data_IF_063753405321
#
_entry.id   IF_063753405321
#
_cell.length_a   1.000
_cell.length_b   1.000
_cell.length_c   1.000
_cell.angle_alpha   90.00
_cell.angle_beta   90.00
_cell.angle_gamma   90.00
#
_symmetry.space_group_name_H-M   'P 1'
#
loop_
_entity.id
_entity.type
_entity.pdbx_description
1 polymer ?
#
# COMPACT_ATOMS: atom_id res chain seq x y z
N UNK A 1 -3.23 0.97 62.18
CA UNK A 1 -3.16 -0.37 61.77
C UNK A 1 -4.05 -1.05 62.78
N UNK A 2 -5.04 -1.62 63.14
CA UNK A 2 -5.73 -2.75 63.35
C UNK A 2 -4.75 -3.60 64.25
N UNK A 3 -4.52 -4.34 65.43
CA UNK A 3 -4.32 -5.35 66.11
C UNK A 3 -4.10 -6.82 65.05
N UNK A 4 -4.40 -7.04 63.61
CA UNK A 4 -4.10 -7.65 62.71
C UNK A 4 -3.37 -6.93 61.50
N UNK A 5 -2.88 -6.18 61.42
CA UNK A 5 -1.53 -5.57 60.55
C UNK A 5 -2.22 -4.72 59.21
N UNK A 6 -3.82 -4.98 59.38
CA UNK A 6 -4.78 -4.15 57.87
C UNK A 6 -4.92 -3.23 58.23
N UNK A 7 -4.85 -2.20 57.29
CA UNK A 7 -5.60 -0.71 57.08
C UNK A 7 -7.11 -0.33 57.79
N UNK A 8 -6.86 0.19 58.85
CA UNK A 8 -7.95 1.33 59.09
C UNK A 8 -9.20 1.54 58.25
N UNK A 9 -10.56 1.47 58.02
CA UNK A 9 -11.57 2.33 57.28
C UNK A 9 -11.11 3.58 56.71
N UNK A 10 -10.49 4.88 57.73
CA UNK A 10 -9.91 5.53 57.52
C UNK A 10 -8.42 5.78 56.50
N UNK A 11 -7.83 4.40 57.19
CA UNK A 11 -6.45 4.16 55.84
C UNK A 11 -6.74 4.06 54.76
N UNK A 12 -8.24 2.84 54.46
CA UNK A 12 -8.66 2.56 52.95
C UNK A 12 -8.99 3.75 52.18
N UNK A 13 -9.87 4.82 53.13
CA UNK A 13 -10.42 5.93 52.57
C UNK A 13 -9.19 6.98 51.86
N UNK A 14 -8.28 7.00 52.55
CA UNK A 14 -7.44 7.90 52.39
C UNK A 14 -5.97 7.80 50.83
N UNK A 15 -6.13 6.23 51.16
CA UNK A 15 -5.12 5.52 50.12
C UNK A 15 -6.67 5.71 48.35
N UNK A 16 -7.28 5.41 48.84
CA UNK A 16 -8.60 5.63 47.83
C UNK A 16 -8.62 7.03 47.05
N UNK A 17 -8.64 7.92 48.24
CA UNK A 17 -8.64 9.19 47.53
C UNK A 17 -6.87 9.56 47.26
N UNK A 18 -5.77 9.06 47.56
CA UNK A 18 -4.46 9.17 46.61
C UNK A 18 -4.35 8.65 45.72
N UNK A 19 -5.09 7.68 45.59
CA UNK A 19 -5.07 6.92 44.17
C UNK A 19 -6.10 7.76 42.56
N UNK A 20 -6.78 8.63 43.99
CA UNK A 20 -8.50 8.99 42.58
C UNK A 20 -7.20 10.62 42.35
N UNK A 21 -6.34 11.35 43.53
CA UNK A 21 -5.42 12.28 42.94
C UNK A 21 -4.49 11.65 42.15
N UNK A 22 -3.90 10.58 42.17
CA UNK A 22 -3.01 9.90 41.03
C UNK A 22 -3.98 10.43 39.69
N UNK A 23 -5.42 9.76 39.09
CA UNK A 23 -5.81 9.69 38.63
C UNK A 23 -6.17 11.21 37.46
N UNK A 24 -6.40 11.91 38.36
CA UNK A 24 -6.55 13.03 38.01
C UNK A 24 -5.21 13.71 37.59
N UNK A 25 -4.32 13.78 38.11
CA UNK A 25 -2.55 14.38 37.94
C UNK A 25 -2.63 13.69 36.33
N UNK A 26 -3.09 12.81 36.31
CA UNK A 26 -2.45 11.33 35.22
C UNK A 26 -3.40 11.88 33.97
N UNK A 27 -4.80 12.19 34.10
CA UNK A 27 -5.60 12.76 33.12
C UNK A 27 -5.28 14.63 32.92
N UNK A 28 -4.57 15.10 34.26
CA UNK A 28 -4.43 16.65 33.25
C UNK A 28 -3.03 16.76 32.30
N UNK A 29 -2.48 16.01 33.32
CA UNK A 29 -0.80 16.11 32.54
C UNK A 29 -1.04 15.29 30.91
N UNK A 30 -1.95 14.04 31.00
CA UNK A 30 -2.59 13.70 29.30
C UNK A 30 -2.96 15.06 28.42
N UNK A 31 -3.87 16.11 29.17
CA UNK A 31 -4.44 17.15 28.86
C UNK A 31 -3.91 18.11 28.62
N UNK A 32 -2.75 18.65 29.10
CA UNK A 32 -1.60 19.48 29.00
C UNK A 32 -0.81 18.78 27.62
N UNK A 33 -0.24 17.92 27.94
CA UNK A 33 0.70 17.34 26.67
C UNK A 33 0.11 17.60 25.66
N UNK A 34 -1.41 16.52 25.27
CA UNK A 34 -2.52 17.08 24.07
C UNK A 34 -2.23 18.36 23.53
N UNK A 35 -2.71 19.46 24.41
CA UNK A 35 -3.06 20.47 23.97
C UNK A 35 -1.78 21.10 23.09
N UNK A 36 -0.55 20.88 24.05
CA UNK A 36 0.48 21.74 23.78
C UNK A 36 1.42 21.31 22.66
N UNK A 37 0.66 19.59 22.32
CA UNK A 37 1.38 19.04 20.69
C UNK A 37 0.34 19.50 19.70
N UNK A 38 -0.95 19.14 20.08
CA UNK A 38 -2.63 20.13 18.96
C UNK A 38 -1.99 21.66 18.64
N UNK A 39 -1.57 22.51 19.82
CA UNK A 39 -1.18 24.08 19.48
C UNK A 39 0.17 24.13 18.29
N UNK A 40 1.12 23.65 18.76
CA UNK A 40 2.07 23.25 17.70
C UNK A 40 2.25 23.39 15.99
N UNK A 41 0.77 22.09 15.98
CA UNK A 41 0.13 21.97 14.95
C UNK A 41 -0.65 23.05 13.99
N UNK A 42 -1.21 23.52 14.77
CA UNK A 42 -2.66 24.29 14.67
C UNK A 42 -1.78 24.99 13.85
N UNK A 43 -1.33 26.27 13.59
CA UNK A 43 -1.17 27.15 13.16
C UNK A 43 -0.50 27.05 12.19
N UNK A 44 -0.24 25.78 11.70
CA UNK A 44 -0.15 25.39 10.43
C UNK A 44 -1.04 25.03 9.02
N UNK A 45 -1.97 24.73 9.79
CA UNK A 45 -3.50 23.87 9.19
C UNK A 45 -4.41 24.68 8.23
N UNK A 46 -5.36 24.07 7.48
CA UNK A 46 -6.31 25.03 7.02
C UNK A 46 -7.25 24.89 8.05
N UNK A 47 -8.14 25.68 8.20
CA UNK A 47 -9.68 26.14 9.55
C UNK A 47 -10.02 24.72 9.37
N UNK A 48 -10.44 23.87 8.32
CA UNK A 48 -10.96 22.71 8.15
C UNK A 48 -10.71 21.20 8.69
N UNK A 49 -8.85 21.17 8.36
CA UNK A 49 -8.31 20.23 8.98
C UNK A 49 -8.20 20.27 10.51
N UNK A 50 -8.32 21.58 11.00
CA UNK A 50 -7.38 21.88 12.46
C UNK A 50 -8.99 21.76 12.88
N UNK A 51 -10.45 21.59 12.37
CA UNK A 51 -11.29 20.73 13.43
C UNK A 51 -11.27 19.59 13.43
N UNK A 52 -11.10 19.02 12.57
CA UNK A 52 -11.22 16.86 12.45
C UNK A 52 -10.06 16.79 13.47
N UNK A 53 -8.94 17.50 13.19
CA UNK A 53 -7.82 17.12 14.50
C UNK A 53 -8.44 17.23 15.84
N UNK A 54 -8.95 18.15 16.06
CA UNK A 54 -9.48 18.58 17.30
C UNK A 54 -10.66 17.88 18.14
N UNK A 55 -11.52 17.31 16.79
CA UNK A 55 -12.66 16.24 17.16
C UNK A 55 -11.62 14.94 17.87
N UNK A 56 -10.61 14.09 16.55
CA UNK A 56 -10.31 13.39 16.67
C UNK A 56 -9.15 13.26 18.02
N UNK A 57 -8.26 13.99 19.09
CA UNK A 57 -7.86 13.94 19.60
C UNK A 57 -9.16 13.76 21.42
N UNK A 58 -9.83 14.57 20.72
CA UNK A 58 -11.16 14.91 21.77
C UNK A 58 -11.82 13.69 22.14
N UNK A 59 -12.15 12.46 21.44
CA UNK A 59 -12.23 11.26 20.78
C UNK A 59 -11.60 10.47 21.91
N UNK A 60 -10.26 10.51 20.99
CA UNK A 60 -9.16 9.77 22.11
C UNK A 60 -8.91 10.11 23.72
N UNK A 61 -8.99 11.29 23.99
CA UNK A 61 -8.60 11.94 25.05
C UNK A 61 -9.78 11.10 26.19
N UNK A 62 -11.26 11.32 25.53
CA UNK A 62 -12.40 10.52 26.58
C UNK A 62 -12.32 9.10 26.65
N UNK A 63 -11.40 8.50 25.53
CA UNK A 63 -11.25 7.20 25.79
C UNK A 63 -10.53 6.98 26.84
N UNK A 64 -9.40 7.43 26.75
CA UNK A 64 -8.05 7.01 27.87
C UNK A 64 -8.34 8.06 29.33
N UNK A 65 -9.58 9.05 29.08
CA UNK A 65 -10.09 9.46 30.54
C UNK A 65 -11.07 7.96 30.96
N UNK A 66 -11.71 7.53 30.18
CA UNK A 66 -12.90 6.30 30.93
C UNK A 66 -11.84 5.32 31.17
N UNK A 67 -10.75 4.86 30.59
CA UNK A 67 -10.02 3.69 30.76
C UNK A 67 -8.89 3.90 32.48
N UNK A 68 -8.75 5.48 32.59
CA UNK A 68 -8.39 5.79 34.27
C UNK A 68 -9.13 5.88 34.96
N UNK A 69 -10.42 6.40 34.96
CA UNK A 69 -11.50 6.21 35.53
C UNK A 69 -11.91 4.44 36.02
N UNK A 70 -12.15 3.64 34.66
CA UNK A 70 -12.13 2.08 35.51
C UNK A 70 -11.36 1.84 35.97
N UNK A 71 -10.21 2.10 35.95
CA UNK A 71 -8.86 1.54 36.60
C UNK A 71 -8.90 2.31 38.23
N UNK A 72 -8.98 3.10 38.30
CA UNK A 72 -9.06 3.77 39.96
C UNK A 72 -10.44 3.21 40.39
N UNK A 73 -11.44 3.34 39.74
CA UNK A 73 -12.69 2.54 40.12
C UNK A 73 -12.29 1.07 40.64
N UNK A 74 -11.96 0.40 40.37
CA UNK A 74 -12.02 -1.21 40.33
C UNK A 74 -10.83 -0.93 41.28
N UNK A 75 -9.25 -0.15 41.55
CA UNK A 75 -8.69 0.05 42.69
C UNK A 75 -9.12 0.46 43.91
N UNK A 76 -10.25 1.19 43.90
CA UNK A 76 -11.06 1.46 45.23
C UNK A 76 -11.65 0.46 45.60
N UNK A 77 -12.52 -0.61 44.52
CA UNK A 77 -12.98 -1.66 45.06
C UNK A 77 -12.21 -2.38 45.86
N UNK A 78 -10.96 -3.10 45.52
CA UNK A 78 -10.16 -3.85 45.97
C UNK A 78 -9.67 -3.52 47.47
N UNK A 79 -9.55 -2.14 47.37
CA UNK A 79 -8.87 -1.36 48.42
C UNK A 79 -9.86 -1.34 49.93
N UNK A 80 -11.56 -1.81 49.54
CA UNK A 80 -12.93 -2.07 50.58
C UNK A 80 -12.72 -3.17 50.34
N UNK A 81 -12.41 -4.21 49.99
CA UNK A 81 -12.10 -5.77 50.22
C UNK A 81 -13.00 -6.59 49.24
N UNK A 82 -13.55 -5.97 48.17
CA UNK A 82 -14.63 -6.37 47.13
C UNK A 82 -13.74 -7.00 45.88
N UNK A 83 -14.08 -8.27 45.87
CA UNK A 83 -13.53 -9.24 45.26
C UNK A 83 -14.09 -8.61 43.35
N UNK A 84 -12.94 -8.26 42.49
CA UNK A 84 -13.10 -7.28 41.63
C UNK A 84 -12.87 -8.22 40.13
N UNK A 85 -12.71 -9.59 40.67
CA UNK A 85 -12.80 -11.12 39.58
C UNK A 85 -13.19 -11.10 38.43
N UNK A 86 -14.82 -10.75 38.68
CA UNK A 86 -15.54 -11.12 37.64
C UNK A 86 -15.85 -9.88 36.88
N UNK A 87 -15.31 -8.74 37.37
CA UNK A 87 -15.80 -7.48 36.63
C UNK A 87 -14.86 -7.58 35.81
N UNK A 88 -13.32 -7.76 36.32
CA UNK A 88 -12.49 -8.14 35.21
C UNK A 88 -12.20 -8.42 33.95
N UNK A 89 -13.11 -9.95 34.28
CA UNK A 89 -13.20 -10.87 34.00
C UNK A 89 -14.25 -10.31 32.36
N UNK A 90 -15.11 -9.66 32.62
CA UNK A 90 -16.52 -9.06 31.94
C UNK A 90 -15.52 -8.14 31.49
N UNK A 91 -15.05 -7.29 31.71
CA UNK A 91 -14.00 -6.62 30.80
C UNK A 91 -13.50 -6.99 29.76
N UNK A 92 -12.55 -8.04 30.41
CA UNK A 92 -11.57 -8.47 29.34
C UNK A 92 -12.32 -9.03 28.11
N UNK A 93 -13.18 -9.28 28.14
CA UNK A 93 -13.73 -10.26 27.28
C UNK A 93 -14.25 -9.53 26.45
N UNK A 94 -15.11 -8.30 26.63
CA UNK A 94 -15.25 -6.95 26.17
C UNK A 94 -14.24 -6.34 25.53
N UNK A 95 -13.09 -6.51 26.12
CA UNK A 95 -12.01 -6.15 25.37
C UNK A 95 -11.54 -6.62 24.08
N UNK A 96 -11.83 -7.79 24.44
CA UNK A 96 -11.69 -8.86 23.34
C UNK A 96 -12.53 -8.75 22.20
N UNK A 97 -13.79 -8.46 22.09
CA UNK A 97 -14.34 -8.20 21.31
C UNK A 97 -14.10 -6.71 20.63
N UNK A 98 -13.96 -5.61 20.90
CA UNK A 98 -13.19 -4.59 20.65
C UNK A 98 -12.18 -4.56 20.13
N UNK A 99 -11.03 -5.42 20.62
CA UNK A 99 -10.11 -5.68 19.39
C UNK A 99 -10.38 -6.41 18.14
N UNK A 100 -11.06 -7.41 18.43
CA UNK A 100 -12.07 -8.12 16.64
C UNK A 100 -12.25 -7.19 15.78
N UNK A 101 -12.71 -6.18 16.16
CA UNK A 101 -13.69 -4.60 15.41
C UNK A 101 -12.72 -3.76 15.08
N UNK A 102 -11.53 -3.98 15.84
CA UNK A 102 -10.25 -2.67 15.38
C UNK A 102 -9.30 -3.02 14.85
N UNK A 103 -9.52 -4.64 14.41
CA UNK A 103 -7.84 -5.38 13.90
C UNK A 103 -8.01 -4.71 12.82
N UNK A 104 -8.72 -4.21 11.48
CA UNK A 104 -8.30 -4.12 10.34
C UNK A 104 -7.52 -2.89 10.56
N UNK A 105 -8.23 -1.46 11.90
CA UNK A 105 -7.56 -0.13 11.54
C UNK A 105 -6.32 -0.45 11.79
N UNK A 106 -5.79 -1.76 12.83
CA UNK A 106 -4.57 -1.84 13.48
C UNK A 106 -3.68 -2.32 12.61
N UNK A 107 -4.26 -3.45 11.74
CA UNK A 107 -3.21 -3.66 10.72
C UNK A 107 -3.08 -3.04 9.65
N UNK A 108 -4.06 -2.01 9.27
CA UNK A 108 -3.71 -0.99 8.58
C UNK A 108 -2.22 0.30 8.58
N UNK A 109 -2.49 0.61 10.06
CA UNK A 109 -1.36 1.51 10.54
C UNK A 109 -0.46 0.79 10.57
N UNK A 110 -0.46 -0.58 11.04
CA UNK A 110 1.59 -1.18 10.70
C UNK A 110 1.65 -1.25 9.68
N UNK A 111 0.99 -1.99 8.29
CA UNK A 111 1.36 -2.01 7.12
C UNK A 111 1.60 -0.58 6.46
N UNK A 112 0.87 0.57 6.72
CA UNK A 112 1.21 1.33 6.48
C UNK A 112 2.62 2.09 6.47
N UNK A 113 2.83 1.59 8.26
CA UNK A 113 4.08 2.29 8.69
C UNK A 113 5.36 1.55 7.49
N UNK A 114 5.01 0.40 7.90
CA UNK A 114 6.11 -0.94 7.51
C UNK A 114 6.37 -0.35 5.75
N UNK A 115 5.25 0.01 4.69
CA UNK A 115 5.28 0.36 3.47
C UNK A 115 5.94 1.65 3.26
N UNK A 116 6.12 2.72 4.68
CA UNK A 116 6.74 3.71 4.29
C UNK A 116 8.17 3.44 4.65
N UNK A 117 8.74 2.66 5.72
CA UNK A 117 10.13 2.43 6.18
C UNK A 117 10.77 1.96 5.09
N UNK A 118 10.26 1.05 4.52
CA UNK A 118 10.96 0.11 3.69
C UNK A 118 10.99 0.64 2.00
N UNK A 119 10.46 1.53 2.03
CA UNK A 119 10.05 2.14 0.54
C UNK A 119 10.06 1.26 -0.74
N UNK A 120 8.73 0.33 -0.19
CA UNK A 120 8.95 -0.28 -1.30
C UNK A 120 8.05 0.49 -2.19
N UNK A 121 7.52 1.88 -2.48
CA UNK A 121 6.88 2.43 -3.65
C UNK A 121 6.98 3.88 -2.91
N UNK A 122 6.72 5.09 -3.78
CA UNK A 122 6.77 5.83 -3.44
C UNK A 122 5.69 6.71 -4.26
N UNK A 123 5.62 7.93 -3.52
CA UNK A 123 4.55 8.96 -4.71
C UNK A 123 5.07 8.94 -5.94
N UNK A 124 4.06 8.92 -7.04
CA UNK A 124 4.66 9.10 -8.45
C UNK A 124 5.10 7.64 -9.35
N UNK A 125 5.09 6.54 -8.25
CA UNK A 125 5.45 5.19 -8.86
C UNK A 125 3.98 4.93 -9.48
N UNK A 126 4.21 3.78 -10.71
CA UNK A 126 3.28 3.34 -11.18
C UNK A 126 3.09 1.34 -10.78
N UNK A 127 2.40 1.25 -10.06
CA UNK A 127 2.21 0.10 -9.43
C UNK A 127 1.07 -0.36 -9.39
N UNK A 128 1.17 -1.86 -9.08
CA UNK A 128 -0.47 -2.45 -9.03
C UNK A 128 -0.32 -3.45 -7.63
N UNK A 129 -1.37 -2.77 -6.83
CA UNK A 129 -1.69 -3.40 -5.47
C UNK A 129 -2.85 -3.67 -5.05
N UNK A 130 -3.22 -4.80 -4.37
CA UNK A 130 -4.67 -5.20 -3.97
C UNK A 130 -5.63 -5.27 -5.94
N UNK A 131 -5.10 -5.92 -6.63
CA UNK A 131 -5.51 -6.08 -7.80
C UNK A 131 -6.26 -4.48 -8.54
N UNK A 132 -5.81 -3.65 -8.05
CA UNK A 132 -5.91 -2.24 -8.39
C UNK A 132 -3.99 -1.87 -9.67
N UNK A 133 -4.00 -0.61 -10.34
CA UNK A 133 -3.32 -0.25 -11.06
C UNK A 133 -3.18 1.07 -11.63
N UNK A 134 -2.10 1.66 -11.73
CA UNK A 134 -2.16 2.89 -11.93
C UNK A 134 -1.33 3.99 -10.81
N UNK A 135 -0.58 4.97 -11.21
CA UNK A 135 -0.09 5.94 -10.49
C UNK A 135 0.02 6.10 -8.67
N UNK A 136 0.78 6.08 -8.03
CA UNK A 136 0.65 6.39 -6.75
C UNK A 136 0.25 8.42 -6.33
N UNK A 137 -0.93 9.00 -5.98
CA UNK A 137 -1.22 9.79 -5.45
C UNK A 137 -0.40 10.55 -4.50
N UNK A 138 -0.83 9.41 -3.33
CA UNK A 138 -0.20 9.68 -1.66
C UNK A 138 -0.89 8.26 -0.97
N UNK A 139 0.29 8.76 0.24
CA UNK A 139 0.45 7.35 0.79
C UNK A 139 -0.01 8.47 2.27
N UNK A 140 -0.55 7.53 3.27
CA UNK A 140 -1.28 8.08 4.30
C UNK A 140 -1.20 6.82 5.30
N UNK A 141 -1.39 7.04 6.54
CA UNK A 141 -0.86 5.99 7.16
C UNK A 141 -1.65 4.61 7.16
N UNK A 142 -2.96 5.14 7.06
CA UNK A 142 -3.79 3.99 7.16
C UNK A 142 -4.27 3.56 5.77
N UNK A 143 -4.13 4.59 4.81
CA UNK A 143 -4.57 4.27 3.41
C UNK A 143 -3.05 4.77 2.37
N UNK A 144 -3.34 3.76 1.24
CA UNK A 144 -2.36 4.58 0.09
C UNK A 144 -3.71 5.07 -1.39
N UNK A 145 -3.68 5.90 -1.62
CA UNK A 145 -4.14 6.37 -2.95
C UNK A 145 -3.62 6.45 -4.07
N UNK A 146 -4.12 5.87 -5.45
CA UNK A 146 -3.78 5.19 -6.40
C UNK A 146 -4.73 5.52 -7.44
N UNK A 147 -4.60 6.71 -8.69
CA UNK A 147 -4.99 7.16 -9.87
C UNK A 147 -4.65 5.70 -10.74
N UNK A 148 -6.01 5.29 -11.79
CA UNK A 148 -5.55 4.59 -12.09
C UNK A 148 -5.51 5.78 -14.08
N UNK A 149 -5.32 4.66 -15.10
CA UNK A 149 -4.68 5.64 -16.50
C UNK A 149 -6.08 5.57 -16.98
N UNK A 150 -7.50 5.65 -16.63
CA UNK A 150 -8.33 6.42 -16.60
C UNK A 150 -9.25 7.19 -16.18
N UNK A 151 -8.21 7.43 -15.03
CA UNK A 151 -8.75 8.42 -14.07
C UNK A 151 -9.08 8.30 -12.85
N UNK A 152 -9.70 6.71 -12.74
CA UNK A 152 -10.39 6.53 -11.46
C UNK A 152 -9.53 6.68 -10.16
N UNK A 153 -10.00 6.95 -9.24
CA UNK A 153 -9.08 7.07 -7.72
C UNK A 153 -9.47 5.95 -6.96
N UNK A 154 -8.38 4.84 -6.65
CA UNK A 154 -8.62 3.84 -5.75
C UNK A 154 -8.10 4.76 -4.33
N UNK A 155 -8.82 4.37 -3.47
CA UNK A 155 -8.17 4.23 -2.06
C UNK A 155 -8.50 2.86 -1.58
N UNK A 156 -7.03 2.29 -1.11
CA UNK A 156 -6.82 0.92 -1.11
C UNK A 156 -6.44 1.38 0.79
N UNK A 157 -7.35 0.09 1.41
CA UNK A 157 -6.61 0.07 2.76
C UNK A 157 -5.09 -0.12 3.06
N UNK A 158 -3.74 -0.02 3.68
CA UNK A 158 -2.74 -0.75 3.35
C UNK A 158 -2.91 -1.77 3.74
N UNK A 159 -3.55 -2.34 4.84
CA UNK A 159 -3.89 -3.85 5.55
C UNK A 159 -4.03 -5.00 4.25
N UNK A 160 -4.59 -4.30 3.40
CA UNK A 160 -4.90 -5.18 1.66
C UNK A 160 -3.62 -5.49 1.03
N UNK A 161 -2.41 -4.72 1.20
CA UNK A 161 -1.37 -4.19 -0.03
C UNK A 161 -0.37 -5.23 1.00
N UNK A 162 -0.93 -6.71 0.27
CA UNK A 162 0.44 -8.13 0.62
C UNK A 162 1.23 -8.08 -0.48
N UNK A 163 0.94 -7.88 -1.97
CA UNK A 163 2.22 -7.81 -2.65
C UNK A 163 2.00 -6.20 -3.70
N UNK A 164 3.33 -6.47 -3.99
CA UNK A 164 3.48 -4.67 -4.24
C UNK A 164 4.25 -5.11 -5.66
N UNK A 165 3.65 -4.75 -7.30
CA UNK A 165 4.55 -4.83 -8.07
C UNK A 165 4.80 -3.24 -8.88
N UNK A 166 5.86 -2.84 -8.64
CA UNK A 166 5.99 -1.72 -9.15
C UNK A 166 6.93 -1.93 -9.94
N UNK A 167 6.62 -0.77 -11.13
CA UNK A 167 6.78 -0.84 -13.13
C UNK A 167 8.04 0.18 -12.64
N UNK A 168 8.40 0.89 -11.90
CA UNK A 168 9.37 2.08 -11.82
C UNK A 168 10.61 2.43 -11.08
N UNK A 169 10.39 0.80 -10.61
CA UNK A 169 11.96 0.98 -9.43
C UNK A 169 12.86 0.05 -9.96
N UNK A 170 13.15 -0.15 -11.25
CA UNK A 170 13.96 -1.01 -11.57
C UNK A 170 13.85 -1.13 -13.50
N UNK A 171 15.00 -1.60 -13.86
CA UNK A 171 14.91 -1.47 -14.95
C UNK A 171 14.09 -2.77 -15.97
N UNK A 172 13.19 -2.13 -16.85
CA UNK A 172 11.96 -2.45 -17.66
C UNK A 172 12.45 -3.30 -18.26
N UNK A 173 11.32 -4.27 -19.12
CA UNK A 173 11.55 -4.79 -20.26
C UNK A 173 10.44 -4.59 -21.04
N UNK A 174 11.03 -3.84 -22.73
CA UNK A 174 10.30 -3.71 -23.54
C UNK A 174 10.15 -5.25 -24.52
N UNK A 175 9.03 -6.05 -24.25
CA UNK A 175 8.99 -6.65 -25.37
C UNK A 175 7.49 -6.54 -26.56
N UNK A 176 8.22 -7.57 -27.80
CA UNK A 176 6.95 -7.65 -28.43
C UNK A 176 7.05 -8.65 -29.53
N UNK A 177 6.49 -9.69 -29.19
CA UNK A 177 5.87 -10.70 -30.12
C UNK A 177 5.28 -10.68 -31.65
N UNK A 178 6.26 -10.87 -32.67
CA UNK A 178 5.88 -10.35 -33.92
C UNK A 178 4.98 -11.81 -34.30
N UNK A 179 4.13 -11.85 -34.98
CA UNK A 179 3.18 -13.12 -35.70
C UNK A 179 4.04 -13.55 -36.70
N UNK A 180 4.20 -14.71 -37.60
CA UNK A 180 4.54 -14.61 -39.12
C UNK A 180 3.72 -15.42 -39.60
N UNK A 181 3.27 -15.96 -40.29
CA UNK A 181 2.91 -17.15 -41.53
C UNK A 181 3.85 -18.32 -41.47
N UNK A 182 3.07 -19.26 -41.03
CA UNK A 182 3.49 -20.64 -40.86
C UNK A 182 4.58 -21.13 -42.31
N UNK A 183 4.19 -20.37 -43.66
CA UNK A 183 4.85 -21.21 -45.18
C UNK A 183 5.53 -19.58 -44.65
N UNK A 184 6.38 -18.56 -44.17
CA UNK A 184 7.13 -17.35 -44.27
C UNK A 184 8.41 -18.10 -43.65
N UNK A 185 9.25 -17.45 -44.06
CA UNK A 185 10.52 -18.19 -44.07
C UNK A 185 11.12 -17.38 -42.56
N UNK A 186 11.03 -17.65 -41.32
CA UNK A 186 11.37 -17.37 -40.03
C UNK A 186 12.94 -17.03 -39.96
N UNK A 187 13.59 -17.76 -40.68
CA UNK A 187 15.07 -17.68 -40.74
C UNK A 187 15.33 -16.08 -41.29
N UNK A 188 14.72 -16.20 -41.91
CA UNK A 188 14.96 -14.95 -42.88
C UNK A 188 14.58 -13.85 -42.34
N UNK A 189 13.30 -13.78 -41.76
CA UNK A 189 12.44 -13.04 -40.76
C UNK A 189 13.23 -12.33 -39.34
N UNK A 190 13.64 -13.47 -38.96
CA UNK A 190 14.68 -13.07 -37.67
C UNK A 190 15.72 -12.67 -37.81
N UNK A 191 16.76 -12.85 -39.29
CA UNK A 191 17.59 -11.67 -39.81
C UNK A 191 17.33 -10.07 -40.02
N UNK A 192 16.14 -9.99 -40.37
CA UNK A 192 15.61 -9.03 -40.80
C UNK A 192 15.23 -8.06 -39.90
N UNK A 193 15.07 -8.28 -38.67
CA UNK A 193 14.43 -8.01 -37.15
C UNK A 193 15.46 -7.79 -36.56
N UNK A 194 16.46 -8.54 -36.89
CA UNK A 194 17.63 -8.19 -36.09
C UNK A 194 18.43 -7.21 -36.90
N UNK A 195 18.30 -7.02 -37.90
CA UNK A 195 18.89 -5.86 -38.46
C UNK A 195 18.11 -4.25 -38.28
N UNK A 196 17.23 -4.81 -38.88
CA UNK A 196 16.35 -3.65 -38.60
C UNK A 196 15.85 -2.85 -36.89
N UNK A 197 16.17 -3.68 -36.41
CA UNK A 197 15.83 -3.08 -34.71
C UNK A 197 16.60 -2.19 -34.21
N UNK A 198 18.53 -2.78 -34.74
CA UNK A 198 19.37 -2.19 -34.45
C UNK A 198 19.34 -0.75 -34.45
N UNK A 199 18.39 0.60 -34.95
CA UNK A 199 18.53 1.88 -34.82
C UNK A 199 17.93 2.09 -33.90
N UNK A 200 16.95 1.20 -33.12
CA UNK A 200 16.24 1.34 -31.88
C UNK A 200 17.49 1.50 -30.39
N UNK A 201 18.40 0.70 -30.74
CA UNK A 201 19.45 1.00 -30.13
C UNK A 201 20.01 1.96 -29.47
N UNK A 202 20.19 3.34 -30.32
CA UNK A 202 20.31 4.75 -30.13
C UNK A 202 19.20 5.61 -29.29
N UNK A 203 18.14 5.06 -29.01
CA UNK A 203 17.09 5.36 -28.21
C UNK A 203 17.26 5.44 -26.85
N UNK A 204 17.70 7.14 -26.37
CA UNK A 204 18.22 7.10 -25.00
C UNK A 204 17.40 6.44 -24.08
N UNK A 205 16.58 5.66 -24.26
CA UNK A 205 15.29 4.94 -23.51
C UNK A 205 16.26 3.44 -23.49
N UNK A 206 16.94 3.65 -24.04
CA UNK A 206 16.90 1.94 -24.30
C UNK A 206 18.75 2.01 -23.31
N UNK A 207 18.54 0.96 -22.63
CA UNK A 207 19.68 0.75 -21.61
C UNK A 207 20.89 -0.69 -22.21
N UNK A 208 20.30 -1.82 -22.58
CA UNK A 208 20.48 -2.92 -23.36
C UNK A 208 20.23 -2.99 -25.01
N UNK A 209 20.79 -3.25 -25.85
CA UNK A 209 20.56 -3.56 -27.11
C UNK A 209 19.30 -4.95 -27.28
N UNK A 210 18.83 -4.33 -27.97
CA UNK A 210 17.50 -5.25 -28.82
C UNK A 210 18.20 -6.28 -29.14
N UNK A 211 17.49 -7.50 -28.19
CA UNK A 211 17.60 -8.64 -28.73
C UNK A 211 16.26 -9.60 -29.17
N UNK A 212 16.89 -9.86 -30.61
CA UNK A 212 15.83 -10.74 -31.15
C UNK A 212 16.08 -12.65 -30.84
N UNK A 213 14.76 -13.39 -30.08
CA UNK A 213 15.10 -14.52 -29.44
C UNK A 213 14.68 -15.56 -30.79
N UNK A 214 14.26 -15.21 -31.66
CA UNK A 214 14.05 -16.02 -32.42
C UNK A 214 12.22 -16.38 -32.19
N UNK A 215 11.95 -17.84 -32.73
CA UNK A 215 11.06 -18.49 -32.38
C UNK A 215 10.53 -18.73 -31.14
N UNK A 216 9.64 -18.26 -30.57
CA UNK A 216 9.10 -18.43 -29.17
C UNK A 216 8.28 -19.49 -28.73
N UNK A 217 7.26 -19.24 -29.64
CA UNK A 217 5.60 -19.79 -29.47
C UNK A 217 4.99 -20.06 -30.96
N UNK A 218 4.17 -21.16 -31.17
CA UNK A 218 3.28 -21.75 -32.11
C UNK A 218 1.66 -21.05 -31.93
N UNK A 219 1.55 -20.06 -32.29
CA UNK A 219 0.12 -20.03 -32.38
C UNK A 219 -0.85 -20.43 -33.41
N UNK A 220 -2.36 -20.43 -33.34
CA UNK A 220 -2.64 -20.82 -33.97
C UNK A 220 -2.98 -20.69 -35.75
N UNK A 221 -2.38 -19.63 -35.95
CA UNK A 221 -2.43 -18.97 -36.93
C UNK A 221 -0.90 -18.39 -37.55
N UNK A 222 0.21 -18.99 -37.20
CA UNK A 222 1.07 -18.62 -37.06
C UNK A 222 2.59 -19.28 -36.23
N UNK A 223 3.70 -18.53 -36.40
CA UNK A 223 5.04 -18.89 -35.83
C UNK A 223 4.94 -17.13 -34.74
N UNK A 224 5.40 -17.29 -33.71
CA UNK A 224 5.91 -15.83 -32.77
C UNK A 224 7.19 -15.82 -33.03
N UNK A 225 7.57 -14.94 -33.37
CA UNK A 225 8.93 -14.20 -33.18
C UNK A 225 9.20 -12.89 -31.87
N UNK A 226 9.92 -13.70 -30.48
CA UNK A 226 9.61 -12.55 -29.57
C UNK A 226 10.95 -11.47 -29.62
N UNK A 227 11.25 -10.03 -29.26
CA UNK A 227 12.15 -9.30 -29.71
C UNK A 227 11.73 -8.60 -28.26
N UNK A 228 13.13 -8.56 -27.59
CA UNK A 228 13.31 -7.93 -26.27
C UNK A 228 14.17 -6.81 -26.35
N UNK A 229 14.03 -5.37 -25.38
CA UNK A 229 15.27 -4.34 -25.25
C UNK A 229 14.95 -4.21 -23.80
N UNK A 230 16.12 -3.81 -22.63
CA UNK A 230 15.66 -3.32 -21.52
C UNK A 230 15.63 -1.74 -21.45
N UNK A 231 15.00 -1.04 -20.86
CA UNK A 231 14.62 0.33 -20.75
C UNK A 231 14.62 0.85 -19.58
N UNK A 232 14.76 2.43 -19.45
CA UNK A 232 14.40 2.99 -18.35
C UNK A 232 13.04 2.63 -17.97
N UNK A 233 12.21 2.61 -16.44
CA UNK A 233 11.21 2.60 -16.11
C UNK A 233 10.49 3.78 -16.75
N UNK A 234 9.00 3.53 -17.10
CA UNK A 234 8.26 4.17 -17.92
C UNK A 234 7.92 4.46 -19.25
N UNK A 235 9.31 4.15 -20.47
CA UNK A 235 9.49 4.73 -21.49
C UNK A 235 8.99 3.23 -22.03
N UNK A 236 9.12 1.56 -21.46
CA UNK A 236 9.07 0.59 -21.89
C UNK A 236 7.64 0.54 -23.23
N UNK A 237 6.82 0.93 -23.20
CA UNK A 237 5.58 0.98 -23.94
C UNK A 237 5.73 1.51 -24.98
N UNK A 238 6.56 2.97 -24.76
CA UNK A 238 7.23 3.67 -25.62
C UNK A 238 7.64 2.91 -26.83
N UNK A 239 8.57 2.64 -26.35
CA UNK A 239 10.21 1.57 -27.07
C UNK A 239 9.23 0.16 -27.79
N UNK A 240 8.55 -0.74 -27.10
CA UNK A 240 7.03 -1.24 -28.18
C UNK A 240 6.73 -0.98 -28.76
N UNK A 241 6.12 0.36 -29.11
CA UNK A 241 4.94 0.53 -30.19
C UNK A 241 6.43 1.32 -31.28
N UNK A 242 7.62 1.56 -30.93
CA UNK A 242 8.54 1.73 -31.84
C UNK A 242 9.02 0.65 -32.65
N UNK A 243 9.37 -0.04 -31.65
CA UNK A 243 10.05 -1.66 -32.35
C UNK A 243 8.38 -2.40 -32.69
N UNK A 244 7.20 -2.18 -32.99
CA UNK A 244 6.49 -2.71 -33.48
C UNK A 244 6.05 -2.35 -34.78
N UNK A 245 6.24 -0.99 -35.02
CA UNK A 245 6.32 -0.46 -35.94
C UNK A 245 7.29 -0.62 -37.00
N UNK A 246 8.57 -0.25 -36.23
CA UNK A 246 9.49 -0.83 -37.32
C UNK A 246 9.35 -2.53 -37.82
N UNK A 247 9.25 -3.32 -36.89
CA UNK A 247 9.00 -4.89 -37.13
C UNK A 247 7.91 -4.91 -38.64
N UNK A 248 7.29 -4.13 -38.10
CA UNK A 248 5.79 -3.92 -39.31
C UNK A 248 6.52 -4.06 -40.96
N UNK A 249 7.45 -2.76 -40.64
CA UNK A 249 7.70 -2.01 -41.72
C UNK A 249 8.13 -2.49 -42.77
N UNK A 250 9.21 -3.48 -41.79
CA UNK A 250 10.73 -4.38 -42.63
C UNK A 250 9.79 -6.13 -43.08
N UNK A 251 9.08 -6.41 -42.42
CA UNK A 251 8.80 -7.38 -42.76
C UNK A 251 7.67 -7.07 -44.04
N UNK A 252 6.83 -6.28 -44.31
CA UNK A 252 5.83 -5.56 -45.22
C UNK A 252 6.79 -5.38 -46.43
N UNK A 253 7.89 -5.29 -45.91
CA UNK A 253 8.96 -4.32 -47.61
C UNK A 253 9.59 -5.78 -48.23
N UNK A 254 9.94 -7.25 -47.38
CA UNK A 254 10.43 -8.20 -47.69
C UNK A 254 9.39 -9.18 -48.01
N UNK A 255 7.92 -9.06 -48.31
CA UNK A 255 6.46 -9.50 -48.71
C UNK A 255 6.55 -10.90 -47.28
N UNK A 256 6.96 -11.13 -46.05
CA UNK A 256 6.07 -11.59 -44.88
C UNK A 256 5.40 -11.15 -44.45
N UNK A 257 4.51 -11.69 -44.30
CA UNK A 257 3.00 -11.22 -44.27
C UNK A 257 2.90 -11.39 -42.69
N UNK A 258 2.71 -10.04 -42.02
CA UNK A 258 2.52 -10.20 -40.61
C UNK A 258 0.67 -10.43 -40.67
N UNK A 259 0.18 -11.83 -39.75
CA UNK A 259 -0.84 -12.56 -39.69
C UNK A 259 -2.14 -11.60 -39.24
N UNK A 260 -3.13 -11.12 -40.34
CA UNK A 260 -4.29 -10.40 -39.56
C UNK A 260 -5.25 -11.56 -38.99
N UNK A 261 -5.85 -11.42 -37.50
CA UNK A 261 -6.24 -12.04 -36.89
C UNK A 261 -8.18 -12.35 -37.59
N UNK A 262 -8.51 -11.48 -38.37
CA UNK A 262 -9.27 -11.05 -39.56
C UNK A 262 -9.96 -12.66 -40.46
N UNK A 263 -8.72 -12.93 -40.91
CA UNK A 263 -9.07 -13.96 -42.31
C UNK A 263 -9.33 -15.25 -41.91
N UNK A 264 -9.40 -15.41 -40.49
CA UNK A 264 -9.95 -16.94 -39.75
C UNK A 264 -11.43 -17.05 -39.69
N UNK A 265 -11.96 -16.67 -40.92
CA UNK A 265 -13.65 -17.32 -40.94
C UNK A 265 -14.02 -17.11 -42.47
N UNK A 266 -14.06 -18.20 -42.53
CA UNK A 266 -14.54 -19.63 -44.05
C UNK A 266 -13.96 -20.44 -44.71
N UNK A 267 -14.07 -21.59 -44.32
CA UNK A 267 -14.72 -22.87 -45.04
C UNK A 267 -15.08 -23.95 -44.04
#
# INVERSE_FOLDING_TARGET
MNEAGGLNTLGRVALAALYLVIAIVVIKVLELIISKLARKKYDKLRTIDAKRVKTVLSVMKSFVTIIIIFTWFLSALRIFGVNTSAIITTAGIGGIAISFGAKSLVEDIISGTFLMLEDSFVIGDDITVAGKTGIVERISLRTTTIRDYNGELHVVPNGEIRVVTNRNKNIQRALINVPIAYDADAKKAVDLLTEALKPVNDDHAVIEDVSVWGITDFAVDGIVITCAAKTIPGEQWRVEREMRSVALSVLNENGIGVLDKSIVINK
#
